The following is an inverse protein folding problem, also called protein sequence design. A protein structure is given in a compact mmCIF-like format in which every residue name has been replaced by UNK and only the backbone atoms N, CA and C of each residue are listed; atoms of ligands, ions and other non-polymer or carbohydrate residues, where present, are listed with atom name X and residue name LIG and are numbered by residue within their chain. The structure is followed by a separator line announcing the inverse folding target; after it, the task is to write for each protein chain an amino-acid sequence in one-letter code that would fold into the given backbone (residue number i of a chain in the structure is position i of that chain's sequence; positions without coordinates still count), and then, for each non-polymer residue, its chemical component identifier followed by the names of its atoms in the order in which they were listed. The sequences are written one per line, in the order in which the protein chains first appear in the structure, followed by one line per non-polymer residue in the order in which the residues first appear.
data_IF_578138175386
#
_entry.id   IF_578138175386
#
_cell.length_a   1.000
_cell.length_b   1.000
_cell.length_c   1.000
_cell.angle_alpha   90.00
_cell.angle_beta   90.00
_cell.angle_gamma   90.00
#
_symmetry.space_group_name_H-M   'P 1'
#
loop_
_entity.id
_entity.type
_entity.pdbx_description
1 polymer ?
#
# COMPACT_ATOMS: atom_id res chain seq x y z
N UNK A 1 14.09 -44.05 -10.85
CA UNK A 1 13.50 -43.05 -9.62
C UNK A 1 14.34 -42.10 -10.56
N UNK A 2 14.19 -41.30 -11.09
CA UNK A 2 15.18 -40.26 -12.18
C UNK A 2 15.09 -39.10 -10.88
N UNK A 3 16.62 -38.47 -10.67
CA UNK A 3 16.42 -37.94 -9.35
C UNK A 3 16.45 -36.31 -10.59
N UNK A 4 14.93 -35.66 -10.99
CA UNK A 4 15.13 -34.32 -10.94
C UNK A 4 15.50 -33.10 -9.68
N UNK A 5 16.41 -32.81 -11.05
CA UNK A 5 17.06 -31.42 -10.30
C UNK A 5 16.06 -30.38 -9.92
N UNK A 6 15.77 -30.04 -8.81
CA UNK A 6 14.60 -29.00 -8.52
C UNK A 6 15.49 -27.87 -8.79
N UNK A 7 15.41 -27.00 -9.48
CA UNK A 7 16.66 -25.57 -9.69
C UNK A 7 16.08 -24.64 -8.12
N UNK A 8 16.52 -24.11 -7.60
CA UNK A 8 16.31 -23.23 -6.43
C UNK A 8 16.55 -21.56 -6.69
N UNK A 9 15.15 -21.10 -6.93
CA UNK A 9 15.41 -19.67 -7.27
C UNK A 9 14.91 -18.67 -6.45
N UNK A 10 16.00 -17.80 -6.32
CA UNK A 10 16.25 -16.76 -4.82
C UNK A 10 14.84 -15.59 -5.44
N UNK A 11 14.31 -15.32 -6.29
CA UNK A 11 13.02 -14.93 -6.75
C UNK A 11 11.96 -14.92 -7.74
N UNK A 12 11.25 -14.76 -8.10
CA UNK A 12 10.37 -15.28 -9.34
C UNK A 12 9.12 -14.17 -9.41
N UNK A 13 8.34 -14.74 -10.35
CA UNK A 13 7.13 -13.77 -10.88
C UNK A 13 6.05 -14.24 -10.80
N UNK A 14 5.44 -14.33 -10.04
CA UNK A 14 3.67 -15.15 -9.98
C UNK A 14 2.48 -14.34 -9.78
N UNK A 15 1.71 -14.34 -10.99
CA UNK A 15 0.26 -13.11 -11.02
C UNK A 15 0.86 -11.77 -11.00
N UNK A 16 2.11 -11.50 -11.75
CA UNK A 16 2.18 -10.15 -11.98
C UNK A 16 2.75 -9.59 -10.84
N UNK A 17 3.20 -10.84 -9.53
CA UNK A 17 3.69 -9.76 -7.99
C UNK A 17 5.54 -10.45 -8.40
N UNK A 18 6.29 -9.80 -7.61
CA UNK A 18 7.69 -10.10 -7.88
C UNK A 18 7.72 -10.67 -6.68
N UNK A 19 7.77 -12.10 -5.72
CA UNK A 19 8.42 -12.81 -4.38
C UNK A 19 9.74 -13.06 -4.47
N UNK A 20 9.94 -13.15 -3.39
CA UNK A 20 11.28 -13.14 -2.76
C UNK A 20 11.35 -13.92 -1.95
N UNK A 21 12.60 -14.87 -2.14
CA UNK A 21 12.69 -15.77 -1.28
C UNK A 21 12.34 -15.56 0.38
N UNK A 22 13.13 -14.23 0.84
CA UNK A 22 13.30 -14.09 1.93
C UNK A 22 12.26 -12.86 2.09
N UNK A 23 11.22 -12.57 1.46
CA UNK A 23 9.75 -12.00 1.89
C UNK A 23 9.78 -10.50 1.84
N UNK A 24 11.00 -10.16 1.04
CA UNK A 24 11.21 -8.44 1.06
C UNK A 24 10.81 -7.96 0.08
N UNK A 25 9.57 -7.32 0.48
CA UNK A 25 8.77 -6.73 -0.55
C UNK A 25 9.53 -5.40 -1.32
N UNK A 26 10.14 -4.76 -0.68
CA UNK A 26 11.08 -3.94 -1.25
C UNK A 26 11.11 -3.47 -3.03
N UNK A 27 12.07 -4.70 -3.34
CA UNK A 27 11.92 -4.71 -4.81
C UNK A 27 11.03 -4.58 -5.52
N UNK A 28 9.43 -5.63 -4.92
CA UNK A 28 8.11 -5.12 -5.94
C UNK A 28 7.80 -3.72 -5.59
N UNK A 29 7.99 -3.31 -4.72
CA UNK A 29 7.34 -1.73 -4.23
C UNK A 29 7.76 -0.87 -4.96
N UNK A 30 9.24 -0.93 -5.52
CA UNK A 30 10.06 -0.03 -6.54
C UNK A 30 9.40 -0.54 -8.25
N UNK A 31 9.38 -1.64 -8.32
CA UNK A 31 8.82 -2.02 -9.71
C UNK A 31 7.44 -1.26 -9.62
N UNK A 32 6.54 -1.25 -8.56
CA UNK A 32 4.84 -0.70 -8.91
C UNK A 32 5.23 0.55 -8.98
N UNK A 33 5.67 1.55 -8.39
CA UNK A 33 6.12 2.89 -8.27
C UNK A 33 6.67 3.37 -10.14
N UNK A 34 7.71 2.38 -10.72
CA UNK A 34 7.87 2.41 -11.70
C UNK A 34 6.95 2.46 -12.95
N UNK A 35 6.08 1.79 -12.96
CA UNK A 35 5.34 1.39 -14.01
C UNK A 35 4.36 2.55 -13.54
N UNK A 36 4.01 2.63 -12.10
CA UNK A 36 2.57 4.05 -12.04
C UNK A 36 3.57 5.51 -12.17
N UNK A 37 4.56 5.27 -12.27
CA UNK A 37 5.58 6.12 -13.06
C UNK A 37 5.24 6.09 -14.62
N UNK A 38 5.25 5.39 -15.16
CA UNK A 38 5.61 5.19 -16.86
C UNK A 38 3.92 5.51 -17.07
N UNK A 39 2.58 4.88 -16.67
CA UNK A 39 1.31 5.93 -16.78
C UNK A 39 1.17 6.72 -16.55
N UNK A 40 1.69 7.50 -15.43
CA UNK A 40 1.12 8.59 -14.92
C UNK A 40 2.11 9.78 -16.54
N UNK A 41 2.91 9.33 -16.98
CA UNK A 41 3.91 9.97 -18.02
C UNK A 41 2.90 10.23 -19.13
N UNK A 42 2.39 8.50 -19.38
CA UNK A 42 1.32 8.26 -20.54
C UNK A 42 -0.05 8.96 -20.28
N UNK A 43 -0.26 9.62 -19.66
CA UNK A 43 -0.96 10.46 -19.21
C UNK A 43 -0.89 11.95 -19.14
N UNK A 44 0.30 12.43 -19.37
CA UNK A 44 0.57 13.88 -19.94
C UNK A 44 -0.35 14.30 -20.85
N UNK A 45 -0.39 14.06 -22.05
CA UNK A 45 -1.29 14.68 -23.19
C UNK A 45 -2.87 15.07 -22.07
N UNK A 46 -3.22 14.19 -21.65
CA UNK A 46 -4.91 14.37 -20.85
C UNK A 46 -4.71 15.94 -19.94
N UNK A 47 -3.53 15.34 -19.04
CA UNK A 47 -2.94 16.35 -17.79
C UNK A 47 -2.56 17.45 -18.01
N UNK A 48 -2.40 17.83 -19.35
CA UNK A 48 -2.07 19.05 -20.03
C UNK A 48 -3.61 19.60 -20.62
N UNK A 49 -4.53 19.02 -20.88
CA UNK A 49 -5.33 19.70 -21.64
C UNK A 49 -6.27 20.74 -20.30
N UNK A 50 -6.68 22.32 -21.18
CA UNK A 50 -6.94 23.13 -20.26
C UNK A 50 -8.29 22.98 -19.83
N UNK A 51 -9.62 21.86 -21.21
CA UNK A 51 -10.68 21.74 -20.71
C UNK A 51 -10.82 20.70 -19.39
N UNK A 52 -9.92 19.58 -19.15
CA UNK A 52 -10.51 18.82 -18.54
C UNK A 52 -10.07 19.82 -16.64
N UNK A 53 -11.26 19.89 -15.83
CA UNK A 53 -10.82 20.39 -14.62
C UNK A 53 -10.13 19.33 -13.34
N UNK A 54 -9.85 20.49 -12.94
CA UNK A 54 -8.62 19.58 -11.71
C UNK A 54 -9.13 18.88 -11.12
N UNK A 55 -10.32 18.31 -10.45
CA UNK A 55 -10.68 17.33 -9.87
C UNK A 55 -11.30 16.32 -10.98
N UNK A 56 -11.38 16.43 -11.94
CA UNK A 56 -11.56 15.69 -12.84
C UNK A 56 -9.96 14.40 -12.85
N UNK A 57 -8.77 15.32 -12.98
CA UNK A 57 -7.56 15.05 -13.23
C UNK A 57 -6.97 14.22 -12.03
N UNK A 58 -7.78 14.93 -10.71
CA UNK A 58 -7.04 13.64 -9.56
C UNK A 58 -7.98 12.79 -10.21
N UNK A 59 -9.39 12.69 -9.91
CA UNK A 59 -9.95 10.98 -10.74
C UNK A 59 -9.54 10.55 -11.56
N UNK A 60 -8.99 10.97 -12.41
CA UNK A 60 -8.17 10.02 -13.85
C UNK A 60 -6.73 9.58 -12.80
N UNK A 61 -5.95 10.23 -12.52
CA UNK A 61 -4.70 9.86 -11.63
C UNK A 61 -5.30 8.75 -10.38
N UNK A 62 -6.06 8.92 -9.99
CA UNK A 62 -6.10 7.99 -8.68
C UNK A 62 -6.93 6.48 -9.42
N UNK A 63 -7.72 6.77 -9.92
CA UNK A 63 -8.64 5.72 -11.11
C UNK A 63 -7.43 4.51 -11.85
N UNK A 64 -6.20 5.58 -12.50
CA UNK A 64 -5.61 4.55 -13.53
C UNK A 64 -4.20 4.65 -13.22
N UNK A 65 -3.35 5.33 -12.35
CA UNK A 65 -2.39 5.15 -12.09
C UNK A 65 -2.24 4.63 -10.54
N UNK A 66 -3.16 4.80 -9.17
CA UNK A 66 -2.60 4.40 -8.55
C UNK A 66 -3.24 2.38 -7.93
N UNK A 67 -4.06 2.06 -8.73
CA UNK A 67 -4.11 0.76 -9.31
C UNK A 67 -3.16 0.17 -9.95
N UNK A 68 -2.57 0.60 -10.57
CA UNK A 68 -1.14 -0.04 -11.15
C UNK A 68 -0.21 -0.31 -10.01
N UNK A 69 0.15 0.92 -8.82
CA UNK A 69 1.11 1.32 -7.62
C UNK A 69 0.42 0.19 -6.51
N UNK A 70 -0.78 0.33 -6.14
CA UNK A 70 -1.50 -0.67 -5.12
C UNK A 70 -1.40 -2.35 -5.73
N UNK A 71 -1.08 -2.72 -6.82
CA UNK A 71 -1.60 -4.00 -7.13
C UNK A 71 -0.46 -4.75 -6.01
N UNK A 72 -1.43 -6.05 -5.53
CA UNK A 72 -0.84 -6.58 -4.51
C UNK A 72 -0.79 -6.28 -3.24
N UNK A 73 -0.58 -4.99 -2.98
CA UNK A 73 -0.25 -4.90 -1.85
C UNK A 73 -0.46 -5.17 -0.70
N UNK A 74 -1.88 -5.50 -0.67
CA UNK A 74 -2.61 -6.38 0.53
C UNK A 74 -1.59 -7.42 0.94
N UNK A 75 -0.65 -8.24 0.43
CA UNK A 75 0.65 -9.13 0.74
C UNK A 75 1.97 -8.16 1.75
N UNK A 76 2.17 -6.93 1.42
CA UNK A 76 3.00 -6.15 1.30
C UNK A 76 3.38 -6.26 2.76
N UNK A 77 4.35 -6.80 3.38
CA UNK A 77 4.87 -5.68 4.88
C UNK A 77 6.05 -4.63 4.59
N UNK A 78 5.38 -3.50 4.94
CA UNK A 78 5.54 -2.16 4.46
C UNK A 78 6.59 -1.65 5.84
N UNK A 79 7.66 -1.31 5.17
CA UNK A 79 8.57 -0.91 5.87
C UNK A 79 8.67 0.99 6.16
N UNK A 80 9.27 1.57 6.82
CA UNK A 80 8.86 2.90 6.97
C UNK A 80 9.73 3.40 5.98
N UNK A 81 11.01 2.75 5.08
CA UNK A 81 11.47 3.40 4.13
C UNK A 81 10.71 3.44 2.53
N UNK A 82 9.95 2.24 2.72
CA UNK A 82 8.91 2.04 1.51
C UNK A 82 7.88 2.71 1.73
N UNK A 83 7.20 3.48 2.90
CA UNK A 83 6.30 4.66 2.98
C UNK A 83 6.41 5.60 2.43
N UNK A 84 7.97 6.05 2.86
CA UNK A 84 8.35 7.70 2.10
C UNK A 84 8.71 7.21 0.85
N UNK A 85 8.98 6.53 0.16
CA UNK A 85 8.77 6.26 -1.59
C UNK A 85 7.27 5.95 -1.53
N UNK A 86 6.50 5.77 -0.92
CA UNK A 86 5.41 5.71 -1.50
C UNK A 86 4.67 7.56 -1.77
N UNK A 87 5.23 7.84 -0.30
CA UNK A 87 4.59 9.41 0.05
C UNK A 87 5.22 10.30 -1.09
N UNK A 88 5.98 10.01 -1.42
CA UNK A 88 7.24 10.97 -2.40
C UNK A 88 6.79 10.76 -3.84
N UNK A 89 6.34 9.34 -4.12
CA UNK A 89 5.97 8.84 -6.01
C UNK A 89 4.46 9.72 -5.23
N UNK A 90 3.86 9.77 -4.64
CA UNK A 90 2.11 10.74 -4.27
C UNK A 90 2.19 11.68 -5.28
N UNK A 91 3.29 12.58 -4.16
CA UNK A 91 3.61 14.26 -3.92
C UNK A 91 4.37 14.73 -5.26
N UNK A 92 4.87 13.50 -6.01
CA UNK A 92 5.44 13.95 -7.78
C UNK A 92 4.59 13.44 -8.68
N UNK A 93 3.39 13.00 -8.38
CA UNK A 93 1.96 12.91 -9.02
C UNK A 93 1.33 13.89 -8.92
N UNK A 94 1.27 14.79 -7.82
CA UNK A 94 0.69 15.81 -7.24
C UNK A 94 0.86 17.53 -8.01
N UNK A 95 2.67 17.52 -7.99
CA UNK A 95 3.24 17.99 -8.58
C UNK A 95 3.45 18.18 -10.17
N UNK A 96 3.08 16.79 -10.79
CA UNK A 96 3.16 16.89 -12.31
C UNK A 96 2.42 17.03 -12.88
N UNK A 97 0.61 16.86 -11.84
CA UNK A 97 -0.57 17.41 -12.51
C UNK A 97 -0.66 18.84 -12.29
N UNK A 98 0.09 19.62 -10.62
CA UNK A 98 -0.19 21.10 -11.16
C UNK A 98 0.93 21.48 -11.75
N UNK A 99 1.48 20.94 -12.45
CA UNK A 99 3.18 21.51 -12.93
C UNK A 99 3.52 22.53 -12.23
N UNK A 100 4.11 21.91 -10.99
CA UNK A 100 4.88 22.59 -10.37
C UNK A 100 6.20 21.81 -10.09
N UNK A 101 7.36 22.47 -10.80
CA UNK A 101 8.55 22.03 -10.58
C UNK A 101 9.63 21.65 -9.77
N UNK A 102 9.91 20.71 -9.41
CA UNK A 102 10.48 20.25 -7.98
C UNK A 102 11.20 21.15 -7.24
N UNK A 103 12.04 22.46 -8.27
CA UNK A 103 12.92 23.38 -7.64
C UNK A 103 12.01 24.41 -7.05
N UNK A 104 10.73 25.00 -7.07
CA UNK A 104 9.80 25.96 -6.92
C UNK A 104 9.98 25.40 -5.22
N UNK A 105 9.90 26.57 -4.39
CA UNK A 105 9.84 26.90 -2.93
C UNK A 105 8.10 26.44 -2.48
N UNK A 106 7.51 25.78 -3.58
CA UNK A 106 6.25 25.42 -2.92
C UNK A 106 5.86 24.27 -1.80
N UNK A 107 5.68 24.56 -0.24
CA UNK A 107 5.79 23.03 0.90
C UNK A 107 4.97 22.24 -0.20
N UNK A 108 5.29 20.88 0.24
CA UNK A 108 4.21 19.71 0.23
C UNK A 108 2.98 19.72 0.85
N UNK A 109 2.71 20.72 1.70
CA UNK A 109 1.07 21.10 2.23
C UNK A 109 0.30 21.69 1.56
N UNK A 110 1.03 22.61 0.71
CA UNK A 110 0.34 23.71 -0.28
C UNK A 110 -0.41 23.00 -1.45
N UNK A 111 0.92 22.03 -2.14
CA UNK A 111 0.42 20.92 -2.88
C UNK A 111 -1.07 20.41 -2.43
N UNK A 112 -0.93 19.72 -1.18
CA UNK A 112 -2.06 18.27 -0.80
C UNK A 112 -3.54 19.32 -0.86
N UNK A 113 -2.85 20.72 -0.30
CA UNK A 113 -4.41 21.72 0.15
C UNK A 113 -5.08 21.57 -0.84
N UNK A 114 -3.95 22.28 -2.52
CA UNK A 114 -4.87 22.83 -3.34
C UNK A 114 -5.57 21.31 -4.10
N UNK A 115 -4.56 19.96 -3.64
CA UNK A 115 -5.33 19.20 -4.59
C UNK A 115 -6.29 17.90 -4.37
N UNK A 116 -6.42 18.62 -2.48
CA UNK A 116 -7.52 17.72 -1.63
C UNK A 116 -7.63 16.43 -1.98
N UNK A 117 -6.51 15.29 -1.72
CA UNK A 117 -7.14 14.33 -2.39
C UNK A 117 -8.17 13.24 -1.60
N UNK A 118 -8.59 13.90 -0.64
CA UNK A 118 -9.31 12.84 0.11
C UNK A 118 -8.97 12.03 0.86
N UNK A 119 -7.90 11.21 0.29
CA UNK A 119 -7.34 10.32 1.48
C UNK A 119 -5.55 9.76 0.41
N UNK A 120 -4.72 9.54 1.20
CA UNK A 120 -3.09 9.72 0.47
C UNK A 120 -3.54 8.10 -0.51
N UNK A 121 -2.45 8.00 -1.15
CA UNK A 121 -2.10 6.79 -1.25
C UNK A 121 -1.71 5.30 -0.35
N UNK A 122 -1.16 5.76 1.02
CA UNK A 122 -0.33 5.08 1.61
C UNK A 122 -2.19 4.41 2.44
N UNK A 123 -2.91 5.44 2.69
CA UNK A 123 -4.56 5.35 2.95
C UNK A 123 -5.06 4.02 2.54
N UNK A 124 -4.93 4.35 1.32
CA UNK A 124 -5.52 3.37 0.08
C UNK A 124 -5.07 2.25 0.15
N UNK A 125 -3.83 2.03 0.25
CA UNK A 125 -2.81 0.54 0.64
C UNK A 125 -3.61 -0.10 2.09
N UNK A 126 -3.66 0.58 3.07
CA UNK A 126 -3.90 0.06 4.36
C UNK A 126 -5.62 -0.39 4.37
N UNK A 127 -6.20 0.56 3.71
CA UNK A 127 -7.89 -0.29 3.75
C UNK A 127 -7.47 -1.41 2.56
N UNK A 128 -6.80 -1.45 1.40
CA UNK A 128 -6.58 -2.82 0.77
C UNK A 128 -6.73 -3.80 1.52
N UNK A 129 -5.50 -3.30 2.28
CA UNK A 129 -4.81 -4.99 3.80
C UNK A 129 -5.82 -4.85 4.79
N UNK A 130 -6.60 -4.16 5.45
CA UNK A 130 -7.45 -4.29 6.24
C UNK A 130 -8.99 -4.67 5.76
N UNK A 131 -9.12 -4.36 4.25
CA UNK A 131 -10.55 -5.79 3.47
C UNK A 131 -9.69 -6.98 3.04
N UNK A 132 -8.56 -7.10 2.78
CA UNK A 132 -8.48 -8.53 3.06
C UNK A 132 -7.98 -9.44 4.28
N UNK A 133 -7.52 -8.47 5.41
CA UNK A 133 -7.79 -8.81 6.67
C UNK A 133 -9.15 -9.33 6.99
N UNK A 134 -9.58 -8.23 6.80
CA UNK A 134 -11.60 -9.12 7.34
C UNK A 134 -12.25 -9.86 6.63
N UNK A 135 -11.56 -10.07 5.41
CA UNK A 135 -11.92 -11.49 4.42
C UNK A 135 -11.78 -12.53 5.18
N UNK A 136 -9.93 -12.76 4.99
CA UNK A 136 -9.59 -13.92 5.95
C UNK A 136 -9.77 -14.16 7.35
N UNK A 137 -9.99 -13.29 8.25
CA UNK A 137 -10.68 -13.64 9.64
C UNK A 137 -11.82 -14.23 9.72
N UNK A 138 -13.09 -14.12 8.64
CA UNK A 138 -14.50 -14.98 8.94
C UNK A 138 -14.43 -15.65 7.71
N UNK A 139 -13.42 -16.28 6.96
CA UNK A 139 -13.48 -17.41 6.75
C UNK A 139 -13.31 -18.61 8.00
N UNK A 140 -14.10 -19.47 7.56
CA UNK A 140 -14.36 -20.67 8.53
C UNK A 140 -12.89 -21.60 8.88
N UNK A 141 -12.45 -21.81 7.72
CA UNK A 141 -11.38 -23.26 7.12
C UNK A 141 -10.40 -22.68 6.42
N UNK A 142 -9.23 -21.36 6.55
CA UNK A 142 -8.21 -21.19 5.44
C UNK A 142 -6.89 -21.11 6.62
N UNK A 143 -5.84 -22.28 5.61
CA UNK A 143 -4.59 -22.02 5.71
C UNK A 143 -3.90 -21.00 6.06
N UNK A 144 -4.34 -19.78 5.42
CA UNK A 144 -3.78 -18.64 5.06
C UNK A 144 -3.87 -17.98 6.63
N UNK A 145 -5.20 -18.05 7.04
CA UNK A 145 -5.51 -17.50 8.38
C UNK A 145 -5.08 -18.49 9.74
N UNK A 146 -4.46 -19.13 9.23
CA UNK A 146 -3.79 -20.52 10.35
C UNK A 146 -2.38 -19.75 10.50
N UNK A 147 -1.64 -19.79 9.25
CA UNK A 147 -0.10 -19.60 9.04
C UNK A 147 -0.07 -17.96 9.52
N UNK A 148 -1.25 -17.16 9.23
CA UNK A 148 -0.63 -15.72 9.15
C UNK A 148 -1.06 -15.87 11.05
N UNK A 149 -1.77 -16.31 11.87
CA UNK A 149 -2.44 -16.09 13.12
C UNK A 149 -1.16 -16.87 14.06
N UNK A 150 -0.94 -18.17 13.93
CA UNK A 150 0.03 -18.74 14.50
C UNK A 150 1.48 -18.72 14.51
N UNK A 151 1.28 -17.52 13.43
CA UNK A 151 2.97 -16.76 13.40
C UNK A 151 4.13 -18.27 13.26
N UNK A 152 4.51 -18.21 12.14
CA UNK A 152 5.38 -19.26 11.61
C UNK A 152 6.63 -19.08 13.16
N UNK A 153 6.58 -20.29 14.30
CA UNK A 153 7.00 -20.08 15.51
C UNK A 153 8.55 -20.58 15.19
N UNK A 154 9.44 -20.33 14.29
CA UNK A 154 10.69 -20.06 13.54
C UNK A 154 11.38 -19.80 14.76
N UNK A 155 12.05 -20.60 15.42
CA UNK A 155 13.61 -19.92 16.42
C UNK A 155 14.06 -18.59 15.69
N UNK A 156 13.86 -17.46 16.38
CA UNK A 156 14.15 -16.01 15.98
C UNK A 156 15.79 -16.15 16.71
N UNK A 157 16.65 -16.59 15.52
CA UNK A 157 17.88 -16.47 15.06
C UNK A 157 17.99 -14.58 15.72
N UNK A 158 19.21 -14.61 16.57
CA UNK A 158 19.74 -13.24 17.00
C UNK A 158 19.52 -12.39 15.97
N UNK A 159 18.88 -11.63 15.57
CA UNK A 159 18.88 -10.83 14.81
C UNK A 159 17.75 -9.48 15.31
N UNK A 160 17.94 -8.18 14.45
CA UNK A 160 16.49 -7.15 14.78
C UNK A 160 15.15 -7.86 13.85
N UNK A 161 14.72 -7.82 15.47
CA UNK A 161 12.84 -8.70 14.98
C UNK A 161 12.34 -7.97 14.09
N UNK A 162 12.49 -8.78 12.95
CA UNK A 162 11.43 -8.67 11.23
C UNK A 162 9.87 -7.91 11.61
N UNK A 163 9.80 -6.95 11.62
CA UNK A 163 8.09 -6.57 11.26
C UNK A 163 7.40 -7.54 10.38
N UNK A 164 6.48 -8.10 11.44
CA UNK A 164 5.68 -8.58 11.17
C UNK A 164 4.46 -8.43 9.72
N UNK A 165 3.71 -8.70 9.28
CA UNK A 165 2.68 -8.19 8.46
C UNK A 165 1.62 -7.58 9.24
N UNK A 166 1.18 -8.32 10.28
CA UNK A 166 0.44 -8.66 11.70
C UNK A 166 0.46 -7.42 12.02
N UNK A 167 1.98 -6.75 12.73
CA UNK A 167 2.56 -5.47 13.07
C UNK A 167 2.61 -4.41 12.79
N UNK A 168 2.36 -4.47 11.35
CA UNK A 168 1.99 -3.07 10.36
C UNK A 168 0.60 -2.61 10.41
N UNK A 169 -0.32 -3.80 10.45
CA UNK A 169 -1.68 -3.24 10.76
C UNK A 169 -2.15 -3.06 12.32
N UNK A 170 -1.45 -3.68 12.78
CA UNK A 170 -2.19 -3.25 14.85
C UNK A 170 -1.62 -2.06 14.99
N UNK A 171 -0.41 -1.90 14.40
CA UNK A 171 0.63 -0.22 14.59
C UNK A 171 -0.48 1.05 13.84
N UNK A 172 -1.09 0.67 12.90
CA UNK A 172 -1.72 1.78 12.12
C UNK A 172 -3.15 2.05 12.41
N UNK A 173 -3.56 0.88 13.45
CA UNK A 173 -4.84 1.03 14.26
C UNK A 173 -4.73 1.61 15.49
N UNK A 174 -3.57 1.51 16.22
CA UNK A 174 -3.53 1.86 17.42
C UNK A 174 -4.04 0.50 18.41
N UNK A 175 -4.21 -0.34 17.88
CA UNK A 175 -4.92 -2.05 18.72
C UNK A 175 -4.82 -3.22 18.84
N UNK A 176 -5.04 -3.22 19.71
CA UNK A 176 -4.39 -5.10 20.16
C UNK A 176 -4.77 -6.02 18.97
N UNK A 177 -4.12 -6.99 18.69
CA UNK A 177 -4.80 -8.07 17.91
C UNK A 177 -6.17 -8.44 18.32
N UNK A 178 -6.37 -8.82 19.90
CA UNK A 178 -7.62 -9.44 20.37
C UNK A 178 -8.76 -8.81 19.83
N UNK A 179 -8.83 -7.26 20.31
CA UNK A 179 -9.95 -6.39 20.24
C UNK A 179 -9.93 -5.99 18.49
N UNK A 180 -8.82 -6.26 17.84
CA UNK A 180 -9.08 -6.45 16.67
C UNK A 180 -9.62 -7.27 15.78
N UNK A 181 -9.67 -8.43 16.10
CA UNK A 181 -10.23 -9.82 16.12
C UNK A 181 -11.97 -9.47 16.21
N UNK A 182 -12.02 -9.33 17.19
CA UNK A 182 -13.57 -9.39 18.05
C UNK A 182 -14.11 -7.98 16.37
N UNK A 183 -13.68 -6.89 16.72
CA UNK A 183 -13.71 -6.49 15.86
C UNK A 183 -14.42 -6.35 14.05
N UNK A 184 -13.65 -7.21 13.48
CA UNK A 184 -13.40 -7.98 12.54
C UNK A 184 -14.93 -8.70 12.24
N UNK A 185 -15.46 -9.09 13.13
CA UNK A 185 -16.52 -10.26 13.45
C UNK A 185 -17.44 -9.46 13.30
N UNK A 186 -17.54 -7.92 14.00
CA UNK A 186 -18.58 -7.34 14.03
C UNK A 186 -18.44 -6.58 11.99
N UNK A 187 -19.54 -6.59 11.54
CA UNK A 187 -19.09 -6.36 9.73
C UNK A 187 -19.95 -5.37 9.60
N UNK A 188 -20.49 -4.73 10.61
CA UNK A 188 -20.74 -2.99 10.65
C UNK A 188 -20.17 -2.10 11.11
N UNK A 189 -19.54 -2.41 12.35
CA UNK A 189 -18.82 -1.83 13.07
C UNK A 189 -16.99 -1.98 12.22
N UNK A 190 -16.62 -3.11 11.66
CA UNK A 190 -15.66 -3.05 10.76
C UNK A 190 -15.58 -2.41 9.57
N UNK A 191 -16.47 -1.95 8.82
CA UNK A 191 -16.76 -1.08 7.69
C UNK A 191 -16.47 0.72 8.01
N UNK A 192 -17.26 0.25 9.75
CA UNK A 192 -17.24 1.77 10.26
C UNK A 192 -15.78 2.07 10.06
N UNK A 193 -15.14 1.17 10.95
CA UNK A 193 -13.53 1.53 11.61
C UNK A 193 -13.10 1.39 9.77
N UNK A 194 -12.88 1.39 8.78
CA UNK A 194 -11.91 1.15 7.85
C UNK A 194 -12.89 2.48 6.91
N UNK A 195 -13.22 2.87 7.13
CA UNK A 195 -14.18 4.22 6.47
C UNK A 195 -13.38 5.29 7.58
N UNK A 196 -13.45 5.43 8.84
CA UNK A 196 -12.76 6.00 9.62
C UNK A 196 -11.90 6.70 9.36
N UNK A 197 -11.08 5.64 8.41
CA UNK A 197 -8.99 5.64 8.43
C UNK A 197 -9.04 6.89 7.25
N UNK A 198 -9.66 6.87 6.80
CA UNK A 198 -9.95 7.54 5.46
C UNK A 198 -9.18 9.37 5.73
N UNK A 199 -10.10 9.39 6.99
CA UNK A 199 -9.90 10.75 7.51
C UNK A 199 -9.07 10.69 8.37
N UNK A 200 -8.13 10.39 8.95
CA UNK A 200 -7.35 9.90 9.70
C UNK A 200 -5.80 10.15 9.17
N UNK A 201 -5.56 9.92 7.73
CA UNK A 201 -3.97 9.30 7.34
C UNK A 201 -4.08 11.08 6.24
N UNK A 202 -5.14 12.00 6.51
CA UNK A 202 -4.67 12.90 6.16
C UNK A 202 -4.32 13.86 7.40
N UNK A 203 -3.69 13.50 8.54
CA UNK A 203 -3.23 14.84 9.84
C UNK A 203 -1.85 13.78 10.16
N UNK A 204 -1.25 12.59 9.61
CA UNK A 204 -0.05 12.51 10.37
C UNK A 204 1.36 12.82 9.31
N UNK A 205 1.56 13.01 7.95
CA UNK A 205 1.89 13.20 7.42
C UNK A 205 2.40 14.52 6.86
N UNK A 206 1.95 15.10 7.53
CA UNK A 206 2.79 17.20 7.96
C UNK A 206 3.25 17.69 8.92
N UNK A 207 4.35 16.05 9.90
CA UNK A 207 4.87 16.85 10.64
C UNK A 207 6.48 16.38 9.98
#
# INVERSE_FOLDING_TARGET
MDGETVETASDFIFGCSKITADGDCSHEIKRRLLFGRKVMTNLDSVLESKDITLPTKVRLVKAMVFPVVMYGCESWTIKKAERRRTDAFELWCWRRLLRVPWTARGSNQSILKEISPGCSLEGLMLKLKLQYFGHLMRRVDSLEKTLMLEGTGGRTRRGQQRMGWLDGITDSMDMSLSRFRELVMDREAWRAAIHGLQRVGLREGLN
#
